data_IF_915410957085
#
_entry.id   IF_915410957085
#
_cell.length_a   1.000
_cell.length_b   1.000
_cell.length_c   1.000
_cell.angle_alpha   90.00
_cell.angle_beta   90.00
_cell.angle_gamma   90.00
#
_symmetry.space_group_name_H-M   'P 1'
#
loop_
_entity.id
_entity.type
_entity.pdbx_description
1 polymer ?
#
# COMPACT_ATOMS: atom_id res chain seq x y z
N UNK A 1 7.56 3.80 25.79
CA UNK A 1 7.87 3.38 24.12
C UNK A 1 6.80 3.34 23.63
N UNK A 2 6.11 4.76 22.94
CA UNK A 2 4.62 4.54 22.07
C UNK A 2 5.24 3.56 20.93
N UNK A 3 5.12 2.25 21.04
CA UNK A 3 4.96 1.36 19.78
C UNK A 3 3.77 1.74 19.44
N UNK A 4 3.38 2.26 17.44
CA UNK A 4 2.36 2.10 17.47
C UNK A 4 1.73 2.96 17.24
N UNK A 5 2.29 4.39 17.39
CA UNK A 5 1.50 5.95 17.04
C UNK A 5 0.91 5.97 15.61
N UNK A 6 -0.13 5.50 15.31
CA UNK A 6 -0.55 5.72 13.98
C UNK A 6 -1.55 6.79 13.65
N UNK A 7 -1.47 7.97 14.37
CA UNK A 7 -2.15 9.30 14.42
C UNK A 7 -1.50 10.23 12.93
N UNK A 8 -2.68 10.65 12.27
CA UNK A 8 -2.88 11.37 11.21
C UNK A 8 -1.69 11.83 10.72
N UNK A 9 -1.02 12.80 11.84
CA UNK A 9 0.14 13.64 11.67
C UNK A 9 1.46 12.78 11.84
N UNK A 10 1.42 11.71 12.31
CA UNK A 10 2.79 10.68 12.47
C UNK A 10 2.75 9.99 10.75
N UNK A 11 1.42 9.80 10.33
CA UNK A 11 1.66 8.93 8.77
C UNK A 11 1.99 10.01 8.16
N UNK A 12 1.08 11.01 8.08
CA UNK A 12 1.98 12.23 7.21
C UNK A 12 2.80 12.29 6.97
N UNK A 13 3.61 12.80 8.20
CA UNK A 13 5.26 12.79 8.62
C UNK A 13 5.83 11.94 8.02
N UNK A 14 5.70 10.21 7.88
CA UNK A 14 6.45 9.13 7.22
C UNK A 14 6.35 9.05 6.00
N UNK A 15 4.99 9.76 5.04
CA UNK A 15 4.99 9.68 3.42
C UNK A 15 5.91 10.54 2.89
N UNK A 16 5.55 12.36 3.75
CA UNK A 16 6.41 12.83 3.44
C UNK A 16 8.46 12.67 3.70
N UNK A 17 8.66 12.38 4.38
CA UNK A 17 10.07 12.37 4.97
C UNK A 17 10.80 10.95 4.79
N UNK A 18 9.99 9.89 4.41
CA UNK A 18 10.23 8.57 4.64
C UNK A 18 9.89 7.80 6.14
N UNK A 19 9.93 6.65 5.80
CA UNK A 19 10.09 6.26 7.19
C UNK A 19 11.47 5.90 8.39
N UNK A 20 11.03 5.92 9.44
CA UNK A 20 12.27 5.71 10.26
C UNK A 20 13.03 4.35 10.02
N UNK A 21 14.54 4.45 10.46
CA UNK A 21 15.17 3.21 10.69
C UNK A 21 14.52 1.52 11.67
N UNK A 22 13.51 2.23 12.69
CA UNK A 22 12.70 1.11 13.29
C UNK A 22 11.71 0.92 12.66
N UNK A 23 11.10 1.94 11.74
CA UNK A 23 9.81 1.67 11.36
C UNK A 23 9.27 0.69 10.14
N UNK A 24 8.46 -0.75 10.25
CA UNK A 24 8.39 -1.11 9.64
C UNK A 24 7.15 -1.20 9.00
N UNK A 25 7.12 -0.90 7.49
CA UNK A 25 6.19 -0.53 6.22
C UNK A 25 4.69 -1.62 6.30
N UNK A 26 5.47 -2.82 6.49
CA UNK A 26 4.35 -4.20 6.22
C UNK A 26 3.53 -3.71 7.72
N UNK A 27 4.61 -3.60 9.20
CA UNK A 27 3.18 -3.56 10.24
C UNK A 27 2.36 -2.73 9.87
N UNK A 28 2.93 -1.27 9.58
CA UNK A 28 2.15 -0.35 9.17
C UNK A 28 1.01 -0.63 8.10
N UNK A 29 0.91 -0.71 7.13
CA UNK A 29 -0.01 -1.20 6.50
C UNK A 29 -0.85 -2.25 6.47
N UNK A 30 -0.42 -3.20 7.16
CA UNK A 30 -1.37 -4.25 7.66
C UNK A 30 -2.39 -3.27 9.09
N UNK A 31 -1.39 -2.56 10.15
CA UNK A 31 -2.24 -1.85 10.94
C UNK A 31 -3.57 -0.88 10.48
N UNK A 32 -2.87 -0.03 9.56
CA UNK A 32 -3.43 0.68 8.58
C UNK A 32 -5.01 -0.19 8.34
N UNK A 33 -4.28 -0.99 7.55
CA UNK A 33 -5.45 -1.72 6.81
C UNK A 33 -6.59 -2.35 7.94
N UNK A 34 -6.18 -2.98 8.61
CA UNK A 34 -6.55 -3.41 9.63
C UNK A 34 -8.21 -2.58 10.51
N UNK A 35 -7.63 -1.88 10.49
CA UNK A 35 -8.31 -0.24 11.60
C UNK A 35 -9.14 0.43 10.62
N UNK A 36 -9.20 -0.22 9.39
CA UNK A 36 -9.55 0.61 8.27
C UNK A 36 -9.51 2.30 8.58
N UNK A 37 -8.14 2.31 8.65
CA UNK A 37 -7.87 3.68 8.48
C UNK A 37 -7.95 4.40 7.20
N UNK A 38 -8.22 5.88 7.39
CA UNK A 38 -8.40 6.38 5.67
C UNK A 38 -7.15 6.92 5.71
N UNK A 39 -6.10 6.94 5.91
CA UNK A 39 -4.94 6.95 5.40
C UNK A 39 -3.88 5.67 4.68
N UNK A 40 -4.50 4.64 4.72
CA UNK A 40 -4.20 3.51 4.47
C UNK A 40 -3.91 3.62 2.94
N UNK A 41 -4.78 4.48 2.27
CA UNK A 41 -4.67 4.25 0.69
C UNK A 41 -3.34 5.25 0.09
N UNK A 42 -3.22 6.45 0.82
CA UNK A 42 -1.94 7.09 0.92
C UNK A 42 -0.98 6.29 1.34
N UNK A 43 -0.77 5.81 2.68
CA UNK A 43 0.18 5.05 2.89
C UNK A 43 0.49 4.18 2.01
N UNK A 44 -0.11 3.25 1.25
CA UNK A 44 0.20 2.42 0.11
C UNK A 44 0.72 2.94 -0.47
N UNK A 45 0.08 3.87 -1.38
CA UNK A 45 0.87 5.14 -3.00
C UNK A 45 2.14 5.04 -2.41
N UNK A 46 2.65 5.68 -1.14
CA UNK A 46 4.23 6.03 -0.73
C UNK A 46 4.53 4.74 -0.71
N UNK A 47 4.36 3.31 -0.19
CA UNK A 47 5.11 2.00 -0.30
C UNK A 47 5.27 2.04 -1.68
N UNK A 48 4.59 2.18 -2.90
CA UNK A 48 4.62 1.33 -4.15
C UNK A 48 5.23 2.13 -4.83
N UNK A 49 5.57 3.49 -4.51
CA UNK A 49 6.12 4.84 -5.17
C UNK A 49 7.91 4.51 -4.72
N UNK A 50 8.01 4.62 -4.08
CA UNK A 50 9.13 4.68 -3.41
C UNK A 50 10.45 3.05 -3.48
N UNK A 51 11.67 3.34 -4.40
CA UNK A 51 11.72 2.10 -4.38
C UNK A 51 12.73 1.61 -3.00
N UNK A 52 13.19 2.37 -1.75
CA UNK A 52 13.35 1.50 -0.81
C UNK A 52 12.45 0.85 0.00
N UNK A 53 11.08 0.34 -0.81
CA UNK A 53 9.51 0.08 -0.04
C UNK A 53 9.70 -1.65 -1.56
N UNK A 54 10.26 -1.36 -2.20
CA UNK A 54 9.61 -1.84 -3.05
C UNK A 54 9.24 -3.78 -2.31
N UNK A 55 10.19 -4.13 -1.30
CA UNK A 55 9.54 -5.31 -0.95
C UNK A 55 8.56 -6.16 -0.36
N UNK A 56 7.86 -4.83 -0.16
CA UNK A 56 6.56 -4.29 0.65
C UNK A 56 5.44 -4.50 -0.95
N UNK A 57 5.58 -4.17 -2.06
CA UNK A 57 4.76 -4.02 -2.69
C UNK A 57 3.71 -5.32 -2.99
N UNK A 58 4.01 -6.39 -3.14
CA UNK A 58 3.31 -7.83 -3.43
C UNK A 58 2.33 -7.19 -1.59
N UNK A 59 2.56 -7.73 -0.43
CA UNK A 59 1.81 -7.16 0.81
C UNK A 59 0.77 -5.88 0.23
N UNK A 60 1.58 -4.87 0.23
CA UNK A 60 0.82 -3.77 -0.52
C UNK A 60 -0.75 -4.01 -1.39
N UNK A 61 -0.54 -4.62 -2.65
CA UNK A 61 -1.16 -5.32 -3.60
C UNK A 61 -2.36 -6.11 -3.20
N UNK A 62 -1.59 -7.59 -2.14
CA UNK A 62 -2.59 -8.21 -1.13
C UNK A 62 -3.89 -7.21 -0.59
N UNK A 63 -3.71 -6.65 0.18
CA UNK A 63 -4.38 -5.79 0.76
C UNK A 63 -5.33 -5.00 0.32
N UNK A 64 -4.81 -4.41 -0.74
CA UNK A 64 -5.62 -3.42 -1.73
C UNK A 64 -6.16 -4.35 -2.11
N UNK A 65 -6.45 -5.50 -2.45
CA UNK A 65 -7.36 -6.46 -3.42
C UNK A 65 -7.91 -7.23 -2.28
N UNK A 66 -8.30 -7.12 -0.83
CA UNK A 66 -8.87 -7.27 0.01
C UNK A 66 -10.88 -7.04 -0.33
N UNK A 67 -11.00 -6.23 -0.73
CA UNK A 67 -12.18 -5.42 -0.36
C UNK A 67 -11.99 -4.43 -1.97
N UNK A 68 -12.97 -4.56 -2.77
CA UNK A 68 -13.42 -3.91 -4.06
C UNK A 68 -13.86 -2.35 -3.29
N UNK A 69 -13.04 -1.93 -3.80
CA UNK A 69 -13.77 -0.15 -3.62
C UNK A 69 -12.88 0.88 -4.70
N UNK A 70 -14.32 1.73 -4.82
CA UNK A 70 -13.42 2.87 -5.91
C UNK A 70 -11.90 3.15 -6.19
N UNK A 71 -11.52 3.37 -4.90
CA UNK A 71 -10.22 3.50 -4.53
C UNK A 71 -9.32 2.88 -5.22
N UNK A 72 -9.65 0.97 -4.65
CA UNK A 72 -8.72 0.43 -4.93
C UNK A 72 -8.48 -0.17 -6.50
N UNK A 73 -10.10 0.14 -6.95
CA UNK A 73 -10.09 0.46 -8.34
C UNK A 73 -9.00 1.53 -9.08
N UNK A 74 -9.23 2.98 -8.62
CA UNK A 74 -8.48 3.14 -9.25
C UNK A 74 -6.73 3.49 -9.02
N UNK A 75 -6.75 2.77 -8.08
CA UNK A 75 -5.06 2.35 -7.38
C UNK A 75 -4.51 1.12 -8.78
N UNK A 76 -5.55 0.19 -8.58
CA UNK A 76 -4.79 -0.82 -9.66
C UNK A 76 -5.18 -0.17 -11.05
N UNK A 77 -5.87 0.62 -11.57
CA UNK A 77 -5.84 1.30 -12.76
C UNK A 77 -4.64 2.32 -13.06
N UNK A 78 -4.12 2.78 -11.80
CA UNK A 78 -3.03 3.79 -11.82
C UNK A 78 -1.77 2.70 -12.02
N UNK A 79 -1.40 1.58 -11.08
CA UNK A 79 -0.24 0.65 -11.63
C UNK A 79 -0.54 0.06 -13.14
N UNK A 80 -1.69 -0.33 -13.23
CA UNK A 80 -1.51 -0.72 -15.27
C UNK A 80 -1.25 -0.04 -16.12
N UNK A 81 -1.51 1.25 -15.95
CA UNK A 81 -1.16 2.54 -16.76
C UNK A 81 0.74 2.57 -17.02
N UNK A 82 0.93 2.74 -15.44
CA UNK A 82 2.12 3.00 -15.22
C UNK A 82 3.27 1.77 -14.85
N UNK A 83 2.55 0.13 -15.46
CA UNK A 83 3.61 -0.99 -15.13
C UNK A 83 4.48 -0.84 -16.83
N UNK A 84 5.76 -0.99 -15.91
CA UNK A 84 6.40 -1.79 -17.10
C UNK A 84 6.54 -3.37 -17.70
N UNK A 85 5.63 -3.95 -17.12
CA UNK A 85 5.64 -4.98 -16.96
C UNK A 85 6.64 -5.89 -16.05
N UNK A 86 7.41 -5.34 -15.59
CA UNK A 86 8.65 -6.09 -14.98
C UNK A 86 8.21 -6.64 -13.72
N UNK A 87 6.94 -6.96 -13.35
CA UNK A 87 6.51 -7.29 -12.08
C UNK A 87 4.97 -8.24 -12.50
N UNK A 88 5.45 -9.06 -12.75
CA UNK A 88 4.09 -10.10 -13.05
C UNK A 88 3.22 -10.93 -12.13
N UNK A 89 3.77 -11.20 -10.46
CA UNK A 89 3.32 -11.01 -9.46
C UNK A 89 2.37 -10.24 -8.74
N UNK A 90 2.79 -8.95 -9.10
CA UNK A 90 1.72 -7.66 -9.21
C UNK A 90 0.92 -7.57 -9.85
N UNK A 91 0.82 -7.93 -11.39
CA UNK A 91 -0.44 -8.06 -12.31
C UNK A 91 -0.87 -9.05 -12.22
N UNK A 92 -0.51 -10.55 -11.63
CA UNK A 92 -1.39 -11.63 -11.15
C UNK A 92 -2.60 -11.19 -9.75
N UNK A 93 -2.13 -10.31 -9.18
CA UNK A 93 -2.89 -9.92 -8.15
C UNK A 93 -3.74 -8.74 -8.69
N UNK A 94 -3.41 -8.19 -9.16
CA UNK A 94 -4.56 -7.13 -10.09
C UNK A 94 -5.64 -7.93 -11.03
N UNK A 95 -5.07 -8.97 -12.06
CA UNK A 95 -5.74 -9.52 -13.02
C UNK A 95 -6.78 -10.37 -11.56
N UNK A 96 -6.20 -11.17 -10.43
CA UNK A 96 -7.54 -11.61 -10.20
C UNK A 96 -8.71 -11.37 -9.12
N UNK A 97 -7.85 -9.28 -8.80
CA UNK A 97 -8.99 -8.81 -8.39
C UNK A 97 -9.97 -8.65 -9.27
N UNK A 98 -9.78 -7.88 -10.37
CA UNK A 98 -10.75 -7.48 -12.05
C UNK A 98 -11.72 -8.70 -12.12
N UNK A 99 -10.85 -9.83 -12.03
CA UNK A 99 -11.69 -11.53 -12.26
C UNK A 99 -12.77 -11.43 -11.41
N UNK A 100 -12.95 -11.10 -10.15
CA UNK A 100 -13.61 -11.05 -8.89
C UNK A 100 -15.21 -10.44 -9.59
N UNK A 101 -15.80 -11.54 -9.15
CA UNK A 101 -17.66 -10.80 -9.47
C UNK A 101 -17.99 -10.11 -8.94
#
# INVERSE_FOLDING_TARGET
VEAGNLSETRIKSMIQQGLGEDEKADIILQALFSTHSPLFIDFARFVISHPAYAIYRPLTFRLMAQNRTPQADAFFLDFAINDDGERPELTKIMDDYFRKP
#
